data_IF_400363242188
#
_entry.id   IF_400363242188
#
_cell.length_a   1.000
_cell.length_b   1.000
_cell.length_c   1.000
_cell.angle_alpha   90.00
_cell.angle_beta   90.00
_cell.angle_gamma   90.00
#
_symmetry.space_group_name_H-M   'P 1'
#
loop_
_entity.id
_entity.type
_entity.pdbx_description
1 polymer ?
#
# COMPACT_ATOMS: atom_id res chain seq x y z
N UNK A 1 -8.75 11.59 -5.10
CA UNK A 1 -8.27 10.16 -5.32
C UNK A 1 -8.92 9.95 -6.14
N UNK A 2 -8.39 9.43 -7.38
CA UNK A 2 -9.78 8.79 -8.13
C UNK A 2 -9.72 7.40 -8.84
N UNK A 3 -11.18 6.80 -9.12
CA UNK A 3 -11.82 5.67 -8.97
C UNK A 3 -10.98 4.65 -9.42
N UNK A 4 -9.35 4.93 -10.39
CA UNK A 4 -8.89 3.90 -10.68
C UNK A 4 -7.72 3.72 -9.55
N UNK A 5 -7.18 4.68 -8.82
CA UNK A 5 -6.25 4.58 -8.16
C UNK A 5 -6.76 3.77 -6.50
N UNK A 6 -8.15 3.54 -6.63
CA UNK A 6 -8.71 2.95 -5.07
C UNK A 6 -8.74 1.79 -5.80
N UNK A 7 -9.33 1.31 -7.23
CA UNK A 7 -9.33 0.21 -7.57
C UNK A 7 -7.95 -0.69 -7.39
N UNK A 8 -6.54 -0.02 -8.20
CA UNK A 8 -5.11 -0.29 -8.23
C UNK A 8 -4.70 -0.63 -6.48
N UNK A 9 -5.28 0.65 -5.40
CA UNK A 9 -5.12 0.01 -4.29
C UNK A 9 -5.68 -1.22 -3.10
N UNK A 10 -6.93 -1.68 -4.00
CA UNK A 10 -7.90 -2.39 -3.20
C UNK A 10 -7.05 -3.76 -3.82
N UNK A 11 -7.04 -3.84 -5.26
CA UNK A 11 -6.29 -5.07 -5.93
C UNK A 11 -4.61 -5.04 -5.12
N UNK A 12 -3.75 -4.39 -4.63
CA UNK A 12 -2.56 -3.94 -4.48
C UNK A 12 -2.27 -4.45 -3.13
N UNK A 13 -3.81 -4.33 -2.13
CA UNK A 13 -3.68 -4.33 -0.53
C UNK A 13 -2.98 -4.96 -0.18
N UNK A 14 -3.17 -6.64 -0.03
CA UNK A 14 -2.74 -8.27 0.35
C UNK A 14 -1.46 -7.85 -0.01
N UNK A 15 -0.70 -7.89 -1.10
CA UNK A 15 0.49 -7.46 -1.12
C UNK A 15 1.14 -6.69 -0.72
N UNK A 16 0.24 -5.50 -0.79
CA UNK A 16 0.64 -3.80 0.03
C UNK A 16 1.02 -4.71 1.79
N UNK A 17 0.19 -4.97 2.16
CA UNK A 17 0.34 -5.21 3.59
C UNK A 17 1.47 -6.43 3.78
N UNK A 18 1.40 -7.41 2.83
CA UNK A 18 2.35 -8.52 3.27
C UNK A 18 4.06 -8.25 2.65
N UNK A 19 4.34 -6.95 2.56
CA UNK A 19 5.37 -6.07 2.38
C UNK A 19 6.03 -5.62 3.52
N UNK A 20 4.77 -5.02 4.40
CA UNK A 20 5.41 -4.10 5.15
C UNK A 20 5.04 -4.84 6.58
N UNK A 21 4.83 -5.85 6.77
CA UNK A 21 5.12 -7.15 7.56
C UNK A 21 6.49 -7.35 7.35
N UNK A 22 6.75 -8.22 6.48
CA UNK A 22 8.26 -8.60 5.61
C UNK A 22 8.96 -7.32 6.45
N UNK A 23 8.73 -6.35 5.96
CA UNK A 23 9.92 -5.18 6.67
C UNK A 23 9.80 -5.10 7.80
N UNK A 24 8.99 -4.99 8.71
CA UNK A 24 8.95 -4.74 10.12
C UNK A 24 9.31 -6.00 10.94
N UNK A 25 8.94 -7.36 10.38
CA UNK A 25 9.74 -8.27 10.85
C UNK A 25 11.22 -8.58 10.69
N UNK A 26 12.02 -8.35 9.20
CA UNK A 26 13.18 -7.70 9.24
C UNK A 26 13.61 -6.56 9.88
N UNK A 27 12.77 -5.40 10.37
CA UNK A 27 13.52 -4.93 11.80
C UNK A 27 13.90 -5.40 13.09
N UNK A 28 12.56 -6.09 13.47
CA UNK A 28 12.71 -6.82 14.74
C UNK A 28 14.00 -7.74 14.76
N UNK A 29 13.87 -8.43 13.66
CA UNK A 29 15.45 -9.73 13.45
C UNK A 29 16.81 -8.60 13.56
N UNK A 30 16.68 -7.96 12.73
CA UNK A 30 17.78 -6.99 12.87
C UNK A 30 17.68 -6.27 14.50
N UNK A 31 17.16 -6.35 14.99
CA UNK A 31 17.38 -5.60 16.65
C UNK A 31 16.08 -5.75 17.41
N UNK A 32 16.48 -6.93 18.33
CA UNK A 32 16.11 -6.68 20.02
C UNK A 32 16.44 -5.56 20.30
N UNK A 33 16.11 -3.98 20.26
CA UNK A 33 16.64 -3.33 20.67
C UNK A 33 16.51 -1.82 19.77
N UNK A 34 15.79 -2.31 18.62
CA UNK A 34 15.41 -0.61 17.77
C UNK A 34 13.44 -0.15 18.15
N UNK A 35 13.06 -0.46 18.90
CA UNK A 35 12.25 0.03 19.21
C UNK A 35 12.20 1.24 19.07
N UNK A 36 11.95 2.12 18.41
CA UNK A 36 11.56 3.99 18.13
C UNK A 36 11.77 4.21 17.15
N UNK A 37 10.76 4.59 16.35
CA UNK A 37 9.97 5.40 15.01
C UNK A 37 11.25 6.18 14.54
N UNK A 38 12.22 6.47 15.12
CA UNK A 38 13.68 7.35 14.68
C UNK A 38 14.98 6.98 15.11
N UNK A 39 15.19 5.69 14.95
CA UNK A 39 16.41 5.51 15.45
C UNK A 39 17.67 4.95 14.43
N UNK A 40 17.15 5.47 13.18
CA UNK A 40 17.98 4.92 12.01
C UNK A 40 19.10 5.78 11.53
N UNK A 41 18.92 7.24 11.39
CA UNK A 41 20.05 8.26 11.46
C UNK A 41 21.12 7.94 12.86
N UNK A 42 20.60 7.12 13.91
CA UNK A 42 22.11 6.61 14.71
C UNK A 42 22.80 5.76 14.10
N UNK A 43 22.04 5.03 13.68
CA UNK A 43 22.74 3.72 13.14
C UNK A 43 23.53 3.57 11.86
N UNK A 44 23.50 4.73 11.07
CA UNK A 44 24.47 4.96 9.62
C UNK A 44 25.23 6.05 9.58
N UNK A 45 26.53 4.47 8.78
CA UNK A 45 27.81 5.28 8.27
C UNK A 45 27.46 6.69 7.57
N UNK A 46 28.04 7.65 8.01
CA UNK A 46 28.12 8.73 7.42
C UNK A 46 29.05 8.38 6.49
N UNK A 47 28.85 8.05 5.20
CA UNK A 47 29.17 7.80 3.96
C UNK A 47 30.49 8.83 3.44
N UNK A 48 31.83 8.93 3.26
CA UNK A 48 32.85 9.63 3.29
C UNK A 48 33.22 8.53 2.43
N UNK A 49 32.92 8.57 1.14
CA UNK A 49 33.69 7.98 0.05
C UNK A 49 32.35 7.86 -1.62
N UNK A 50 33.49 7.60 -2.62
CA UNK A 50 32.66 8.11 -3.97
C UNK A 50 31.81 6.29 -4.37
N UNK A 51 31.41 6.81 -5.26
CA UNK A 51 30.35 5.83 -5.97
C UNK A 51 30.35 4.39 -6.38
N UNK A 52 31.86 3.55 -5.69
CA UNK A 52 32.65 2.54 -6.07
C UNK A 52 32.03 2.04 -4.83
N UNK A 53 31.93 2.50 -3.74
CA UNK A 53 31.77 0.84 -2.57
C UNK A 53 30.28 0.73 -2.51
N UNK A 54 30.12 -0.64 -2.66
CA UNK A 54 29.10 -1.70 -3.03
C UNK A 54 28.49 -1.46 -1.64
N UNK A 55 28.66 -1.09 -0.07
CA UNK A 55 28.30 -0.82 1.07
C UNK A 55 27.11 0.12 0.73
N UNK A 56 27.50 1.75 0.05
CA UNK A 56 27.10 2.17 -0.55
C UNK A 56 25.72 2.07 -1.22
N UNK A 57 25.87 1.72 -2.16
CA UNK A 57 25.16 1.24 -3.32
C UNK A 57 24.16 0.27 -2.50
N UNK A 58 24.00 -0.41 -1.41
CA UNK A 58 23.42 -1.39 -0.71
C UNK A 58 22.31 -0.24 0.28
N UNK A 59 23.26 0.72 0.88
CA UNK A 59 22.16 1.72 1.82
C UNK A 59 21.22 2.06 0.78
N UNK A 60 21.59 2.99 -0.18
CA UNK A 60 20.82 3.26 -0.97
C UNK A 60 19.60 2.74 -1.76
N UNK A 61 19.91 1.56 -1.79
CA UNK A 61 18.67 0.25 -2.28
C UNK A 61 17.78 0.05 -1.29
N UNK A 62 18.71 0.05 -0.62
CA UNK A 62 17.51 0.09 1.44
C UNK A 62 17.23 1.58 1.78
N UNK A 63 17.07 2.56 1.63
CA UNK A 63 16.52 3.76 1.60
C UNK A 63 15.45 4.00 0.44
N UNK A 64 15.37 3.66 -0.97
CA UNK A 64 14.58 3.49 -1.53
C UNK A 64 13.12 2.60 -1.25
N UNK A 65 13.87 1.48 -0.64
CA UNK A 65 12.80 0.40 0.07
C UNK A 65 11.82 0.48 0.72
N UNK A 66 12.61 1.67 1.48
CA UNK A 66 11.90 2.02 3.09
C UNK A 66 11.10 3.38 2.10
N UNK A 67 11.76 4.28 1.25
CA UNK A 67 10.40 5.37 0.93
C UNK A 67 9.09 4.71 0.17
N UNK A 68 9.55 4.00 -0.49
CA UNK A 68 8.32 2.57 -1.15
C UNK A 68 7.25 1.98 0.41
N UNK A 69 7.69 1.67 0.90
CA UNK A 69 7.23 1.14 2.34
C UNK A 69 6.01 2.00 2.74
N UNK A 70 6.67 3.29 2.89
CA UNK A 70 5.79 4.36 3.64
C UNK A 70 4.74 4.87 3.13
N UNK A 71 5.30 5.00 1.30
CA UNK A 71 3.87 4.77 0.50
C UNK A 71 3.03 3.91 0.72
N UNK A 72 3.31 2.80 0.85
CA UNK A 72 2.48 1.14 0.85
C UNK A 72 1.51 2.13 2.46
N UNK A 73 2.24 2.27 3.20
CA UNK A 73 1.49 2.19 4.68
C UNK A 73 0.39 2.82 4.34
N UNK A 74 1.13 4.94 3.80
CA UNK A 74 -0.21 5.80 3.61
C UNK A 74 -1.40 5.04 2.50
N UNK A 75 -1.22 4.38 1.43
CA UNK A 75 -2.34 3.86 0.66
C UNK A 75 -3.54 2.72 1.59
N UNK A 76 -2.39 1.88 2.60
CA UNK A 76 -2.99 1.16 3.58
C UNK A 76 -3.86 1.73 4.33
N UNK A 77 -3.70 2.36 4.79
CA UNK A 77 -4.14 3.79 5.89
C UNK A 77 -5.81 4.53 5.38
N UNK A 78 -5.32 5.31 3.97
CA UNK A 78 -6.71 5.71 3.45
C UNK A 78 -7.67 4.53 3.35
N UNK A 79 -7.55 3.43 3.07
CA UNK A 79 -8.42 2.20 3.01
C UNK A 79 -9.30 1.98 4.12
N UNK A 80 -8.12 1.73 5.53
CA UNK A 80 -8.98 1.44 6.70
C UNK A 80 -9.32 2.59 7.36
N UNK A 81 -9.15 3.75 7.22
CA UNK A 81 -10.17 4.68 7.97
C UNK A 81 -11.16 4.78 6.91
N UNK A 82 -11.54 4.17 5.85
CA UNK A 82 -12.66 4.37 4.92
C UNK A 82 -13.50 3.31 4.64
N UNK A 83 -12.50 2.26 5.51
CA UNK A 83 -13.82 0.82 5.46
C UNK A 83 -15.01 0.60 6.51
N UNK A 84 -15.04 1.63 7.33
CA UNK A 84 -16.47 2.13 8.12
C UNK A 84 -17.82 2.78 7.24
N UNK A 85 -17.71 2.86 5.79
CA UNK A 85 -18.24 4.17 4.77
C UNK A 85 -19.35 2.60 4.22
N UNK A 86 -18.44 1.70 4.27
CA UNK A 86 -19.60 0.77 3.60
C UNK A 86 -20.35 -0.45 4.62
N UNK A 87 -21.77 0.06 4.00
CA UNK A 87 -22.62 -0.27 5.54
C UNK A 87 -23.64 -1.80 4.61
N UNK A 88 -23.33 -1.72 3.73
CA UNK A 88 -24.18 -3.06 2.96
C UNK A 88 -23.24 -4.69 3.66
N UNK A 89 -23.48 -5.26 4.41
CA UNK A 89 -23.24 -6.72 5.08
C UNK A 89 -22.43 -7.54 3.06
N UNK A 90 -22.91 -7.18 2.48
CA UNK A 90 -22.42 -8.48 1.06
C UNK A 90 -21.60 -7.65 0.66
N UNK A 91 -21.77 -6.43 0.79
CA UNK A 91 -19.97 -5.71 0.06
C UNK A 91 -19.18 -5.55 1.19
N UNK A 92 -19.60 -5.60 2.52
CA UNK A 92 -18.35 -5.94 3.49
C UNK A 92 -17.60 -7.22 3.14
N UNK A 93 -18.65 -7.92 3.24
CA UNK A 93 -18.20 -9.38 3.19
C UNK A 93 -16.52 -9.36 2.21
N UNK A 94 -17.21 -8.95 0.66
CA UNK A 94 -16.99 -9.04 -0.72
C UNK A 94 -15.20 -8.52 -0.44
N UNK A 95 -15.15 -7.42 0.07
CA UNK A 95 -14.42 -6.04 0.87
C UNK A 95 -13.78 -7.18 1.57
N UNK A 96 -13.76 -7.73 2.57
CA UNK A 96 -13.43 -8.15 3.53
C UNK A 96 -12.20 -9.43 2.64
N UNK A 97 -12.91 -9.68 1.90
CA UNK A 97 -12.12 -11.26 1.15
C UNK A 97 -10.94 -10.63 0.22
N UNK A 98 -11.36 -9.65 -0.60
CA UNK A 98 -10.47 -8.42 -1.33
C UNK A 98 -9.65 -8.00 -0.45
N UNK A 99 -9.48 -7.83 0.46
CA UNK A 99 -8.03 -7.17 1.38
C UNK A 99 -7.48 -8.57 1.52
N UNK A 100 -8.10 -9.43 2.19
CA UNK A 100 -7.74 -10.84 2.11
C UNK A 100 -6.90 -11.47 0.72
N UNK A 101 -7.19 -10.99 -0.33
CA UNK A 101 -6.29 -11.51 -1.69
C UNK A 101 -7.35 -12.47 -2.47
N UNK A 102 -8.53 -12.67 -1.46
CA UNK A 102 -8.63 -14.09 -2.63
C UNK A 102 -9.26 -13.33 -4.00
N UNK A 103 -9.34 -14.17 -4.79
CA UNK A 103 -9.23 -14.00 -6.32
C UNK A 103 -11.07 -13.97 -6.22
N UNK A 104 -11.84 -13.17 -7.37
CA UNK A 104 -12.62 -13.01 -7.85
C UNK A 104 -13.57 -14.23 -8.00
N UNK A 105 -13.18 -15.51 -8.22
CA UNK A 105 -13.57 -16.69 -8.56
C UNK A 105 -13.88 -17.41 -7.32
N UNK A 106 -13.08 -17.39 -6.51
CA UNK A 106 -12.77 -17.69 -5.13
C UNK A 106 -13.70 -17.25 -4.42
N UNK A 107 -13.73 -15.94 -4.12
CA UNK A 107 -15.22 -15.54 -3.48
C UNK A 107 -16.43 -15.60 -4.12
N UNK A 108 -16.75 -15.53 -5.65
CA UNK A 108 -17.93 -15.99 -5.96
C UNK A 108 -18.62 -17.70 -5.95
N UNK A 109 -17.28 -18.65 -5.89
CA UNK A 109 -17.77 -20.13 -5.06
C UNK A 109 -17.78 -19.43 -3.42
N UNK A 110 -17.29 -18.79 -2.93
CA UNK A 110 -17.29 -19.19 -1.47
C UNK A 110 -19.22 -18.21 -0.80
N UNK A 111 -18.93 -17.21 -1.94
CA UNK A 111 -20.61 -16.13 -1.69
C UNK A 111 -21.71 -17.14 -2.08
N UNK A 112 -21.41 -17.86 -3.53
CA UNK A 112 -22.68 -18.45 -4.28
C UNK A 112 -22.78 -17.42 -5.34
N UNK A 113 -22.17 -16.45 -5.62
CA UNK A 113 -22.22 -15.02 -6.79
C UNK A 113 -21.51 -15.19 -8.23
N UNK A 114 -22.13 -15.34 -8.87
CA UNK A 114 -21.44 -14.76 -10.09
C UNK A 114 -20.30 -13.83 -10.42
N UNK A 115 -19.55 -14.09 -10.99
CA UNK A 115 -18.67 -13.52 -11.41
C UNK A 115 -18.97 -11.93 -11.55
N UNK A 116 -19.99 -11.61 -12.50
CA UNK A 116 -20.35 -10.24 -12.98
C UNK A 116 -20.79 -9.58 -11.71
N UNK A 117 -21.57 -10.49 -11.03
CA UNK A 117 -22.26 -10.00 -9.57
C UNK A 117 -21.32 -9.18 -8.84
N UNK A 118 -20.06 -9.84 -8.58
CA UNK A 118 -18.81 -10.26 -7.66
C UNK A 118 -18.37 -8.45 -8.26
N UNK A 119 -18.06 -7.96 -9.46
CA UNK A 119 -17.60 -7.12 -10.07
C UNK A 119 -18.53 -5.95 -10.07
N UNK A 120 -19.87 -6.00 -9.89
CA UNK A 120 -21.02 -4.98 -9.73
C UNK A 120 -20.69 -4.60 -7.88
N UNK A 121 -20.58 -5.27 -7.51
CA UNK A 121 -20.41 -4.93 -5.41
C UNK A 121 -18.60 -4.47 -5.53
N UNK A 122 -17.90 -4.80 -6.32
CA UNK A 122 -16.54 -4.14 -6.13
C UNK A 122 -16.81 -2.79 -6.68
N UNK A 123 -17.17 -2.71 -7.88
CA UNK A 123 -17.12 -1.09 -8.72
C UNK A 123 -18.27 -0.36 -7.42
N UNK A 124 -19.33 -1.07 -6.84
CA UNK A 124 -19.96 -0.17 -5.59
C UNK A 124 -18.89 0.36 -4.58
N UNK A 125 -18.32 -0.85 -3.87
CA UNK A 125 -17.40 -0.50 -2.57
C UNK A 125 -16.59 0.66 -3.36
N UNK A 126 -15.36 0.78 -4.85
CA UNK A 126 -14.85 1.87 -5.27
C UNK A 126 -15.84 2.92 -5.03
N UNK A 127 -16.37 2.98 -5.65
CA UNK A 127 -17.84 4.56 -5.94
C UNK A 127 -17.86 4.94 -4.26
N UNK A 128 -18.13 4.28 -3.33
CA UNK A 128 -18.16 5.01 -2.06
C UNK A 128 -17.47 4.96 -1.46
N UNK A 129 -16.44 4.10 -1.45
CA UNK A 129 -15.03 4.76 -1.06
C UNK A 129 -14.34 6.34 -2.13
N UNK A 130 -15.00 6.63 -2.81
CA UNK A 130 -14.43 8.13 -3.78
C UNK A 130 -15.18 8.83 -3.08
N UNK A 131 -16.49 8.50 -2.86
CA UNK A 131 -16.92 9.63 -2.82
C UNK A 131 -16.84 10.64 -1.57
N UNK A 132 -16.63 9.52 -0.83
CA UNK A 132 -16.34 10.48 0.98
C UNK A 132 -14.78 11.21 1.16
N UNK A 133 -14.39 11.36 -0.41
CA UNK A 133 -12.82 12.12 -0.49
C UNK A 133 -13.01 13.51 0.07
N UNK A 134 -12.53 14.42 1.23
CA UNK A 134 -12.65 15.41 1.44
C UNK A 134 -11.10 16.27 0.57
N UNK A 135 -10.70 16.59 -0.30
CA UNK A 135 -10.16 17.44 -1.41
C UNK A 135 -8.47 16.81 -1.10
N UNK A 136 -8.15 16.08 -1.07
CA UNK A 136 -6.59 15.46 -1.03
C UNK A 136 -5.31 16.33 -2.39
N UNK A 137 -4.68 17.29 -2.22
CA UNK A 137 -4.43 18.34 -3.21
C UNK A 137 -3.15 16.91 -3.88
N UNK A 138 -3.35 17.21 -5.33
CA UNK A 138 -3.26 16.15 -6.24
C UNK A 138 -1.50 16.29 -6.29
N UNK A 139 -0.71 16.01 -5.18
CA UNK A 139 0.89 16.04 -4.98
C UNK A 139 0.89 14.81 -5.10
N UNK A 140 1.17 14.27 -5.81
CA UNK A 140 2.24 13.08 -6.32
C UNK A 140 2.47 12.42 -7.37
N UNK A 141 1.76 12.76 -8.85
CA UNK A 141 1.62 12.32 -10.04
C UNK A 141 3.31 13.10 -10.52
N UNK A 142 4.29 12.25 -10.32
CA UNK A 142 5.65 12.80 -10.50
C UNK A 142 5.58 13.11 -11.89
N UNK A 143 5.56 14.08 -12.27
CA UNK A 143 5.62 14.67 -14.20
C UNK A 143 6.90 14.48 -14.05
N UNK A 144 6.80 13.41 -15.14
CA UNK A 144 7.98 13.28 -16.31
C UNK A 144 8.13 14.52 -17.06
N UNK A 145 8.06 15.46 -16.67
CA UNK A 145 9.33 16.72 -17.57
C UNK A 145 10.59 16.45 -17.93
N UNK A 146 9.96 15.60 -18.89
CA UNK A 146 11.75 15.61 -19.87
C UNK A 146 12.28 17.05 -19.76
N UNK A 147 12.88 17.76 -19.09
CA UNK A 147 13.76 18.57 -19.43
C UNK A 147 14.42 18.72 -20.55
N UNK A 148 14.34 18.11 -22.22
CA UNK A 148 15.36 18.46 -22.83
C UNK A 148 15.24 20.03 -23.58
N UNK A 149 16.59 20.61 -23.13
CA UNK A 149 17.04 21.71 -23.78
C UNK A 149 17.36 21.42 -25.14
#
# INVERSE_FOLDING_TARGET
MRKEEIEQILKDYHWMINSIRIMRESMEEAGEGITSKYGIEASMPKGKGTTSDPIYREYLRREKRWKKIEQYEKKVKIIQERIHVIQDEREFEVLHWLLEGKSYRWIGMHMGLSHSHIRRLKDSIVEQLTKNVPDVPNDTILQNKKSAV
#
